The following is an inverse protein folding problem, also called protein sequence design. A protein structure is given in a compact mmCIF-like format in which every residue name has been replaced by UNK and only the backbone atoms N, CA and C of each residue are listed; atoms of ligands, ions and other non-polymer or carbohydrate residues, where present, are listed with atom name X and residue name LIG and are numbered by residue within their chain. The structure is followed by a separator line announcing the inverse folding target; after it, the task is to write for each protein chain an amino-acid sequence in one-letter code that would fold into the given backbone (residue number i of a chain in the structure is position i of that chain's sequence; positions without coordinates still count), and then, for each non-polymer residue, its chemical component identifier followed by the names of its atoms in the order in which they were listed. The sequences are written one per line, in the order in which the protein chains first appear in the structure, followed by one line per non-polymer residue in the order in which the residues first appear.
data_IF_622348763782
#
_entry.id   IF_622348763782
#
_cell.length_a   1.000
_cell.length_b   1.000
_cell.length_c   1.000
_cell.angle_alpha   90.00
_cell.angle_beta   90.00
_cell.angle_gamma   90.00
#
_symmetry.space_group_name_H-M   'P 1'
#
loop_
_entity.id
_entity.type
_entity.pdbx_description
1 polymer ?
#
# COMPACT_ATOMS: atom_id res chain seq x y z
N UNK A 1 0.30 50.67 18.26
CA UNK A 1 -0.68 51.65 17.52
C UNK A 1 -0.38 52.69 16.88
N UNK A 2 0.43 53.60 17.45
CA UNK A 2 1.21 53.95 16.53
C UNK A 2 1.62 54.38 15.52
N UNK A 3 2.31 52.81 15.16
CA UNK A 3 3.22 52.17 13.88
C UNK A 3 2.08 51.99 12.75
N UNK A 4 0.64 51.55 13.13
CA UNK A 4 -0.03 51.23 12.27
C UNK A 4 -0.66 52.90 11.75
N UNK A 5 -1.02 53.90 11.94
CA UNK A 5 -1.28 55.23 11.74
C UNK A 5 -0.04 56.00 10.46
N UNK A 6 1.10 55.77 10.96
CA UNK A 6 2.42 56.09 10.16
C UNK A 6 1.90 55.01 8.72
N UNK A 7 2.14 54.25 8.42
CA UNK A 7 1.57 53.20 7.01
C UNK A 7 0.71 53.75 6.29
N UNK A 8 -0.18 54.36 7.36
CA UNK A 8 -1.53 54.58 6.42
C UNK A 8 -1.51 56.07 5.52
N UNK A 9 -0.80 56.87 6.72
CA UNK A 9 -0.48 57.71 5.65
C UNK A 9 0.64 58.00 4.64
N UNK A 10 1.36 57.48 4.71
CA UNK A 10 2.68 56.82 3.76
C UNK A 10 1.66 56.23 2.41
N UNK A 11 0.22 55.55 3.04
CA UNK A 11 -0.30 55.17 1.81
C UNK A 11 -1.22 55.77 0.55
N UNK A 12 -1.68 57.44 1.29
CA UNK A 12 -2.17 57.96 0.64
C UNK A 12 -1.27 59.09 -0.41
N UNK A 13 -0.05 59.15 0.09
CA UNK A 13 0.63 59.68 -1.26
C UNK A 13 1.38 58.28 -2.31
N UNK A 14 1.21 57.26 -1.62
CA UNK A 14 1.70 56.25 -3.10
C UNK A 14 0.63 56.30 -3.78
N UNK A 15 0.76 56.89 -5.39
CA UNK A 15 0.14 56.90 -6.10
C UNK A 15 -0.47 55.05 -6.00
N UNK A 16 -1.97 55.05 -7.00
CA UNK A 16 -2.39 53.65 -6.75
C UNK A 16 -1.86 52.55 -7.22
N UNK A 17 -1.32 53.16 -8.39
CA UNK A 17 0.03 52.71 -9.45
C UNK A 17 1.11 51.84 -8.55
N UNK A 18 1.58 52.34 -7.59
CA UNK A 18 2.84 51.50 -6.76
C UNK A 18 2.15 50.52 -5.71
N UNK A 19 1.11 50.39 -5.25
CA UNK A 19 0.51 49.69 -4.92
C UNK A 19 -0.09 48.22 -5.33
N UNK A 20 -0.66 48.87 -6.66
CA UNK A 20 -0.79 47.34 -7.60
C UNK A 20 0.45 47.44 -8.33
N UNK A 21 1.55 47.70 -8.14
CA UNK A 21 2.73 46.81 -8.32
C UNK A 21 3.66 46.02 -7.40
N UNK A 22 3.40 46.56 -6.26
CA UNK A 22 4.09 45.77 -4.96
C UNK A 22 3.06 44.63 -4.76
N UNK A 23 1.87 44.71 -5.09
CA UNK A 23 0.93 43.30 -4.77
C UNK A 23 1.43 42.53 -6.12
N UNK A 24 1.34 42.95 -7.27
CA UNK A 24 1.92 41.91 -8.28
C UNK A 24 3.32 41.61 -8.48
N UNK A 25 4.35 42.19 -7.73
CA UNK A 25 5.89 41.68 -7.29
C UNK A 25 5.58 40.57 -6.21
N UNK A 26 4.55 40.70 -5.26
CA UNK A 26 4.87 39.59 -4.09
C UNK A 26 3.83 38.08 -4.76
N UNK A 27 2.74 38.44 -5.91
CA UNK A 27 2.18 37.34 -5.93
C UNK A 27 3.27 36.74 -6.77
N UNK A 28 3.50 37.24 -8.21
CA UNK A 28 4.85 36.58 -9.00
C UNK A 28 5.64 36.04 -7.92
N UNK A 29 6.49 36.47 -7.00
CA UNK A 29 7.08 35.92 -6.29
C UNK A 29 6.94 34.07 -5.87
N UNK A 30 5.91 34.79 -4.76
CA UNK A 30 5.21 33.62 -4.44
C UNK A 30 4.66 32.46 -5.32
N UNK A 31 4.27 32.94 -6.64
CA UNK A 31 4.35 31.70 -7.97
C UNK A 31 5.53 31.02 -8.00
N UNK A 32 6.45 31.62 -8.03
CA UNK A 32 8.21 31.58 -8.60
C UNK A 32 8.44 30.00 -7.33
N UNK A 33 8.61 30.71 -5.95
CA UNK A 33 8.53 30.19 -4.97
C UNK A 33 8.30 28.63 -5.15
N UNK A 34 6.76 28.90 -5.28
CA UNK A 34 5.91 27.64 -5.34
C UNK A 34 6.27 26.65 -6.50
N UNK A 35 6.54 27.17 -7.16
CA UNK A 35 6.89 26.17 -8.77
C UNK A 35 8.50 25.81 -8.49
N UNK A 36 9.36 26.71 -7.48
CA UNK A 36 10.83 26.10 -7.18
C UNK A 36 10.02 25.16 -6.19
N UNK A 37 9.42 24.94 -5.33
CA UNK A 37 9.19 24.25 -4.09
C UNK A 37 8.65 22.77 -5.06
N UNK A 38 7.82 23.00 -5.86
CA UNK A 38 7.16 21.87 -6.61
C UNK A 38 7.94 21.58 -7.06
N UNK A 39 8.66 21.98 -7.90
CA UNK A 39 10.39 21.03 -8.86
C UNK A 39 11.31 20.56 -7.53
N UNK A 40 11.56 21.29 -6.78
CA UNK A 40 12.56 20.45 -5.65
C UNK A 40 12.30 19.39 -4.93
N UNK A 41 10.98 19.30 -4.57
CA UNK A 41 9.92 18.07 -4.32
C UNK A 41 9.60 17.03 -5.06
N UNK A 42 9.89 17.40 -6.57
CA UNK A 42 9.60 16.31 -8.05
C UNK A 42 11.13 16.00 -7.98
N UNK A 43 12.08 16.74 -7.99
CA UNK A 43 13.51 16.06 -8.35
C UNK A 43 14.08 15.33 -6.71
N UNK A 44 13.37 15.82 -5.83
CA UNK A 44 13.67 14.51 -4.69
C UNK A 44 13.08 13.83 -4.38
N UNK A 45 11.79 13.60 -5.27
CA UNK A 45 10.74 12.70 -5.30
C UNK A 45 11.23 11.79 -6.83
N UNK A 46 11.94 12.27 -7.44
CA UNK A 46 12.26 11.52 -8.87
C UNK A 46 12.94 10.19 -8.71
N UNK A 47 14.25 10.60 -7.29
CA UNK A 47 14.74 9.07 -7.09
C UNK A 47 13.82 8.17 -6.28
N UNK A 48 12.49 8.50 -6.03
CA UNK A 48 11.23 7.20 -5.57
C UNK A 48 10.54 6.92 -6.48
N UNK A 49 9.94 8.11 -7.55
CA UNK A 49 8.75 8.14 -8.31
C UNK A 49 9.05 7.24 -9.81
N UNK A 50 10.31 7.08 -10.26
CA UNK A 50 10.81 5.77 -10.99
C UNK A 50 10.98 4.45 -10.67
N UNK A 51 11.46 4.29 -9.41
CA UNK A 51 11.67 2.98 -8.78
C UNK A 51 10.46 2.90 -8.75
N UNK A 52 9.65 3.16 -8.05
CA UNK A 52 8.03 2.60 -7.38
C UNK A 52 7.08 2.24 -8.73
N UNK A 53 7.61 3.34 -10.07
CA UNK A 53 6.68 3.23 -11.32
C UNK A 53 6.79 2.12 -11.49
N UNK A 54 7.77 1.87 -11.86
CA UNK A 54 8.96 0.64 -12.78
C UNK A 54 7.75 -0.60 -12.18
N UNK A 55 7.99 -0.80 -11.11
CA UNK A 55 8.35 -1.94 -9.60
C UNK A 55 5.98 -1.91 -10.34
N UNK A 56 5.07 -0.93 -10.17
CA UNK A 56 3.87 -1.09 -10.26
C UNK A 56 3.43 -2.02 -11.36
N UNK A 57 3.80 -1.48 -12.47
CA UNK A 57 4.09 -2.16 -13.87
C UNK A 57 4.75 -3.58 -13.81
N UNK A 58 5.60 -3.75 -13.35
CA UNK A 58 6.15 -5.09 -12.80
C UNK A 58 5.72 -5.76 -12.86
N UNK A 59 5.10 -5.79 -11.23
CA UNK A 59 3.54 -6.57 -10.13
C UNK A 59 2.47 -6.88 -11.45
N UNK A 60 2.27 -5.99 -12.34
CA UNK A 60 0.57 -5.99 -12.80
C UNK A 60 0.65 -7.18 -13.94
N UNK A 61 2.06 -6.71 -14.57
CA UNK A 61 2.55 -8.29 -15.53
C UNK A 61 2.05 -9.50 -14.89
N UNK A 62 3.17 -10.22 -13.79
CA UNK A 62 3.04 -10.60 -13.03
C UNK A 62 1.61 -11.65 -12.47
N UNK A 63 0.76 -10.16 -12.05
CA UNK A 63 -0.20 -10.64 -11.62
C UNK A 63 -1.33 -10.95 -12.69
N UNK A 64 -1.14 -10.82 -13.91
CA UNK A 64 -2.15 -11.31 -15.54
C UNK A 64 -1.47 -12.26 -15.39
N UNK A 65 -0.21 -12.93 -15.06
CA UNK A 65 0.61 -13.87 -15.82
C UNK A 65 -0.12 -15.29 -14.55
N UNK A 66 -0.29 -15.09 -13.45
CA UNK A 66 -0.67 -15.67 -12.22
C UNK A 66 -2.35 -16.09 -12.76
N UNK A 67 -2.89 -14.84 -13.12
CA UNK A 67 -4.66 -15.38 -13.18
C UNK A 67 -4.66 -15.94 -14.62
N UNK A 68 -3.50 -16.14 -15.76
CA UNK A 68 -3.90 -16.75 -16.84
C UNK A 68 -3.30 -18.54 -16.32
N UNK A 69 -2.28 -18.35 -15.58
CA UNK A 69 -2.03 -20.15 -15.40
C UNK A 69 -3.16 -20.79 -14.00
N UNK A 70 -3.84 -19.86 -13.57
CA UNK A 70 -4.71 -20.02 -12.56
C UNK A 70 -6.28 -20.65 -13.19
N UNK A 71 -6.39 -19.37 -14.26
CA UNK A 71 -7.45 -19.88 -15.24
C UNK A 71 -7.17 -21.66 -15.97
N UNK A 72 -6.17 -21.91 -16.30
CA UNK A 72 -5.61 -22.71 -17.50
C UNK A 72 -5.84 -23.48 -16.41
N UNK A 73 -5.50 -23.79 -14.98
CA UNK A 73 -5.66 -24.97 -14.06
C UNK A 73 -6.85 -25.42 -13.79
N UNK A 74 -7.94 -24.42 -13.86
CA UNK A 74 -9.30 -24.35 -13.61
C UNK A 74 -9.92 -25.08 -14.98
N UNK A 75 -9.82 -24.64 -15.96
CA UNK A 75 -9.87 -25.22 -17.47
C UNK A 75 -9.53 -27.03 -17.62
N UNK A 76 -8.68 -27.26 -17.11
CA UNK A 76 -7.94 -28.14 -16.94
C UNK A 76 -8.69 -29.45 -15.53
N UNK A 77 -8.75 -29.05 -14.46
CA UNK A 77 -10.17 -29.12 -13.71
C UNK A 77 -11.20 -29.66 -14.14
N UNK A 78 -12.16 -28.70 -15.58
CA UNK A 78 -13.36 -29.06 -15.96
C UNK A 78 -12.97 -29.92 -17.04
N UNK A 79 -11.71 -29.88 -17.76
CA UNK A 79 -11.71 -31.19 -19.14
C UNK A 79 -11.45 -32.46 -18.10
N UNK A 80 -11.03 -32.64 -17.11
CA UNK A 80 -11.01 -33.52 -16.54
C UNK A 80 -12.52 -33.97 -15.75
N UNK A 81 -13.34 -33.39 -15.54
CA UNK A 81 -14.52 -33.67 -15.05
C UNK A 81 -15.85 -33.75 -16.17
N UNK A 82 -15.46 -33.22 -17.33
CA UNK A 82 -16.00 -33.46 -18.20
C UNK A 82 -15.44 -35.03 -18.79
N UNK A 83 -14.79 -35.77 -18.03
CA UNK A 83 -14.24 -36.90 -19.59
C UNK A 83 -12.92 -36.82 -20.06
N UNK A 84 -12.81 -35.81 -20.81
CA UNK A 84 -11.56 -35.37 -21.81
C UNK A 84 -10.61 -35.67 -21.65
N UNK A 85 -9.72 -35.85 -20.80
CA UNK A 85 -8.59 -35.97 -19.81
C UNK A 85 -8.59 -37.24 -19.04
N UNK A 86 -7.40 -37.96 -19.15
CA UNK A 86 -6.58 -38.94 -18.22
C UNK A 86 -6.43 -38.86 -17.03
N UNK A 87 -7.09 -39.16 -15.86
CA UNK A 87 -6.15 -38.81 -14.16
C UNK A 87 -4.72 -38.85 -14.40
N UNK A 88 -3.79 -39.84 -14.87
CA UNK A 88 -2.94 -39.56 -15.40
C UNK A 88 -2.02 -38.25 -15.95
N UNK A 89 -2.86 -37.82 -17.06
CA UNK A 89 -2.09 -37.02 -17.81
C UNK A 89 -2.98 -35.21 -16.87
N UNK A 90 -3.62 -35.23 -16.16
CA UNK A 90 -4.27 -34.45 -15.21
C UNK A 90 -3.40 -34.26 -13.93
N UNK A 91 -2.66 -35.36 -13.34
CA UNK A 91 -2.08 -35.11 -12.51
C UNK A 91 -0.49 -34.45 -12.60
N UNK A 92 -0.02 -35.03 -14.22
CA UNK A 92 0.80 -34.43 -14.71
C UNK A 92 1.30 -32.82 -15.21
N UNK A 93 -0.05 -32.66 -15.70
CA UNK A 93 -0.49 -31.39 -16.00
C UNK A 93 -0.40 -30.47 -14.96
N UNK A 94 -1.40 -30.61 -14.13
CA UNK A 94 -1.97 -30.05 -13.04
C UNK A 94 -0.44 -29.69 -11.95
N UNK A 95 0.51 -30.77 -11.82
CA UNK A 95 1.38 -30.57 -10.93
C UNK A 95 2.62 -29.52 -11.70
N UNK A 96 2.70 -29.41 -12.44
CA UNK A 96 3.43 -28.20 -13.92
C UNK A 96 3.28 -27.04 -13.68
N UNK A 97 1.49 -26.83 -13.60
CA UNK A 97 1.25 -25.48 -13.69
C UNK A 97 1.07 -24.93 -12.01
N UNK A 98 0.63 -26.06 -11.61
CA UNK A 98 1.25 -25.37 -9.97
C UNK A 98 2.46 -25.23 -9.31
N UNK A 99 3.07 -26.02 -10.09
CA UNK A 99 4.89 -25.14 -9.54
C UNK A 99 5.10 -23.81 -10.38
N UNK A 100 4.65 -23.65 -11.49
CA UNK A 100 4.49 -22.42 -11.92
C UNK A 100 3.68 -21.53 -11.88
N UNK A 101 2.73 -21.17 -10.78
CA UNK A 101 1.87 -20.56 -9.94
C UNK A 101 2.24 -20.13 -8.85
N UNK A 102 2.96 -20.93 -8.22
CA UNK A 102 3.37 -20.87 -6.86
C UNK A 102 5.51 -20.11 -7.23
N UNK A 103 5.44 -20.77 -8.08
CA UNK A 103 7.11 -19.29 -8.41
C UNK A 103 6.22 -18.08 -8.88
N UNK A 104 5.11 -17.89 -9.27
CA UNK A 104 4.67 -16.40 -9.75
C UNK A 104 4.40 -15.50 -8.51
N UNK A 105 3.80 -16.66 -7.23
CA UNK A 105 3.17 -15.96 -6.26
C UNK A 105 4.42 -15.66 -5.37
N UNK A 106 5.75 -16.13 -5.73
CA UNK A 106 6.38 -16.29 -4.83
C UNK A 106 7.54 -14.65 -5.78
N UNK A 107 7.43 -14.73 -6.50
CA UNK A 107 7.89 -13.40 -7.50
C UNK A 107 7.36 -12.12 -7.08
N UNK A 108 5.99 -12.43 -6.74
CA UNK A 108 5.25 -11.07 -6.50
C UNK A 108 6.02 -10.47 -5.20
N UNK A 109 5.45 -11.81 -4.29
CA UNK A 109 5.76 -11.52 -2.61
C UNK A 109 7.10 -10.65 -2.76
N UNK A 110 8.09 -11.06 -3.47
CA UNK A 110 9.76 -10.44 -3.82
C UNK A 110 9.78 -9.04 -4.05
N UNK A 111 8.73 -9.00 -4.82
CA UNK A 111 8.15 -7.49 -5.89
C UNK A 111 7.46 -6.49 -4.95
N UNK A 112 6.68 -7.31 -4.26
CA UNK A 112 6.02 -6.31 -2.63
C UNK A 112 6.88 -6.01 -1.76
N UNK A 113 7.69 -7.12 -1.41
CA UNK A 113 8.64 -6.91 -0.22
C UNK A 113 9.97 -5.77 -0.58
N UNK A 114 10.41 -6.06 -1.62
CA UNK A 114 10.91 -4.65 -2.41
C UNK A 114 10.60 -3.33 -2.51
N UNK A 115 8.92 -3.26 -2.81
CA UNK A 115 8.52 -1.95 -2.76
C UNK A 115 7.71 -1.59 -1.17
N UNK A 116 7.87 -2.24 -0.45
CA UNK A 116 7.47 -1.67 0.85
C UNK A 116 8.84 -0.83 1.50
N UNK A 117 8.34 0.30 1.25
CA UNK A 117 9.65 1.65 1.75
C UNK A 117 9.97 1.02 2.75
N UNK A 118 11.16 0.98 3.05
CA UNK A 118 12.38 1.04 4.66
C UNK A 118 12.16 1.61 5.05
N UNK A 119 11.43 1.29 6.37
CA UNK A 119 10.33 2.09 7.48
C UNK A 119 9.28 2.39 7.88
N UNK A 120 8.62 1.29 7.49
CA UNK A 120 6.50 0.66 7.97
C UNK A 120 6.64 -0.62 7.95
N UNK A 121 7.65 -1.15 8.95
CA UNK A 121 7.27 -2.12 10.04
C UNK A 121 5.58 -2.06 9.94
N UNK A 122 4.11 -2.83 9.62
CA UNK A 122 3.63 -2.75 10.24
C UNK A 122 3.53 -3.89 11.14
N UNK A 123 3.90 -2.96 12.36
CA UNK A 123 4.04 -3.76 13.66
C UNK A 123 2.24 -3.17 13.82
N UNK A 124 1.51 -4.52 13.94
CA UNK A 124 0.18 -4.29 13.83
C UNK A 124 -0.05 -3.97 15.77
N UNK A 125 -0.41 -2.85 15.96
CA UNK A 125 -0.63 -2.44 17.50
C UNK A 125 -0.40 -3.16 18.07
N UNK A 126 0.18 -2.96 18.87
CA UNK A 126 0.60 -3.99 20.36
C UNK A 126 -0.40 -4.05 21.06
N UNK A 127 -1.59 -5.13 21.17
CA UNK A 127 -2.74 -4.63 21.71
C UNK A 127 -1.97 -5.10 23.50
N UNK A 128 -2.58 -4.55 24.49
CA UNK A 128 -2.26 -4.77 25.51
C UNK A 128 -2.39 -6.13 26.14
N UNK A 129 -0.90 -6.52 26.37
CA UNK A 129 -1.16 -8.08 26.86
C UNK A 129 -1.41 -8.25 28.00
N UNK A 130 -2.66 -7.79 28.63
CA UNK A 130 -3.34 -7.99 29.96
C UNK A 130 -4.13 -8.65 30.40
N UNK A 131 -5.36 -9.21 29.49
CA UNK A 131 -6.02 -10.27 29.69
C UNK A 131 -6.24 -11.32 28.77
N UNK A 132 -5.83 -12.21 29.88
CA UNK A 132 -5.80 -14.20 28.93
C UNK A 132 -6.52 -15.01 30.14
N UNK A 133 -7.44 -15.59 29.14
CA UNK A 133 -8.07 -17.00 30.08
C UNK A 133 -7.79 -17.98 30.07
N UNK A 134 -7.75 -18.89 30.71
CA UNK A 134 -7.79 -20.55 30.60
C UNK A 134 -8.59 -21.42 30.30
N UNK A 135 -8.75 -21.99 28.62
CA UNK A 135 -10.05 -22.88 28.69
C UNK A 135 -9.95 -23.95 29.68
N UNK A 136 -11.12 -24.17 30.48
CA UNK A 136 -11.67 -25.30 30.71
C UNK A 136 -11.70 -26.71 30.82
N UNK A 137 -11.74 -27.07 29.03
CA UNK A 137 -11.39 -28.08 28.62
C UNK A 137 -9.83 -29.14 28.40
N UNK A 138 -9.24 -28.05 28.28
CA UNK A 138 -7.60 -28.59 27.60
C UNK A 138 -6.84 -27.30 28.48
N UNK A 139 -6.68 -26.48 29.30
CA UNK A 139 -5.85 -25.52 29.81
C UNK A 139 -5.42 -24.15 29.44
N UNK A 140 -5.35 -24.17 27.79
CA UNK A 140 -4.73 -23.81 27.07
C UNK A 140 -4.85 -21.95 27.15
N UNK A 141 -4.32 -21.69 27.38
CA UNK A 141 -4.28 -19.56 27.61
C UNK A 141 -5.38 -18.95 26.07
N UNK A 142 -6.21 -18.44 26.00
CA UNK A 142 -6.59 -17.71 24.85
C UNK A 142 -6.26 -16.19 25.27
N UNK A 143 -6.46 -15.16 24.56
CA UNK A 143 -6.92 -13.76 24.46
C UNK A 143 -8.46 -13.66 25.26
N UNK A 144 -8.21 -12.53 25.47
CA UNK A 144 -10.32 -12.47 26.70
C UNK A 144 -10.98 -11.71 26.05
N UNK A 145 -10.96 -11.63 24.40
CA UNK A 145 -11.75 -11.47 23.48
C UNK A 145 -12.19 -12.94 22.49
N UNK A 146 -11.18 -13.88 23.03
CA UNK A 146 -10.84 -15.37 22.21
C UNK A 146 -13.33 -15.73 22.45
N UNK A 147 -13.49 -16.39 21.44
CA UNK A 147 -14.66 -17.08 22.04
C UNK A 147 -14.68 -18.52 21.66
N UNK A 148 -13.92 -19.32 21.09
CA UNK A 148 -13.15 -20.21 21.24
C UNK A 148 -11.71 -20.51 21.25
N UNK A 149 -11.55 -21.74 21.89
CA UNK A 149 -10.06 -22.06 22.42
C UNK A 149 -9.40 -22.38 21.22
N UNK A 150 -8.29 -21.42 21.02
CA UNK A 150 -7.23 -21.71 19.68
C UNK A 150 -6.60 -23.02 19.51
N UNK A 151 -6.43 -23.55 20.93
CA UNK A 151 -6.29 -25.14 20.73
C UNK A 151 -6.85 -26.65 20.82
N UNK A 152 -8.21 -26.28 21.37
CA UNK A 152 -9.08 -27.22 20.77
C UNK A 152 -10.93 -27.30 20.22
N UNK A 153 -11.03 -25.70 20.46
CA UNK A 153 -11.90 -25.22 19.71
C UNK A 153 -13.02 -25.25 20.33
N UNK A 154 -13.03 -25.64 21.85
CA UNK A 154 -14.31 -25.66 22.80
C UNK A 154 -14.41 -23.97 22.94
N UNK A 155 -15.47 -23.78 22.98
CA UNK A 155 -16.57 -22.82 23.65
C UNK A 155 -15.62 -21.82 24.82
N UNK A 156 -15.21 -20.47 24.95
CA UNK A 156 -14.71 -20.00 25.79
C UNK A 156 -15.48 -18.96 26.41
N UNK A 157 -16.21 -19.16 27.80
CA UNK A 157 -16.89 -18.35 28.16
C UNK A 157 -16.27 -17.60 29.19
N UNK A 158 -16.10 -15.72 29.46
CA UNK A 158 -15.58 -15.31 30.22
C UNK A 158 -15.96 -15.33 31.18
#
# INVERSE_FOLDING_TARGET
MAAATVAVWRAVDTHPAALLLLSGAVISAALVAIGVHYTVLAFMGEVRVESGAVDVRTRAILEQEKAAVLRSIKELEFDRAMGKISQADFDALNARLRARAMSLIEQIDRATADSAPDGAAVVPPARPATDRMRCGACGAENEADARFCKACGTKVER
#
